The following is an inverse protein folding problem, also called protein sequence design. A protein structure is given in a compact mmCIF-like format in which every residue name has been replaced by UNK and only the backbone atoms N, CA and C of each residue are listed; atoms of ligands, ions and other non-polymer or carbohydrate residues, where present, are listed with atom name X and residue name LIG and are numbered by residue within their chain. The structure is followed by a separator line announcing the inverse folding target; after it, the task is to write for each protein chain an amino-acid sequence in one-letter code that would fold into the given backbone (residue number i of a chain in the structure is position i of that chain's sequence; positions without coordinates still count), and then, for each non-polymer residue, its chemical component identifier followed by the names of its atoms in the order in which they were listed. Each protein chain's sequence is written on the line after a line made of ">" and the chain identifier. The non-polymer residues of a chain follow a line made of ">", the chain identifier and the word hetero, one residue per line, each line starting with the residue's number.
data_IF_580562904932
#
_entry.id   IF_580562904932
#
_cell.length_a   1.000
_cell.length_b   1.000
_cell.length_c   1.000
_cell.angle_alpha   90.00
_cell.angle_beta   90.00
_cell.angle_gamma   90.00
#
_symmetry.space_group_name_H-M   'P 1'
#
loop_
_entity.id
_entity.type
_entity.pdbx_description
1 polymer ?
#
# COMPACT_ATOMS: atom_id res chain seq x y z
N UNK A 1 -28.63 27.38 -40.31
CA UNK A 1 -27.37 26.70 -39.69
C UNK A 1 -28.02 25.61 -38.14
N UNK A 2 -27.53 24.61 -38.74
CA UNK A 2 -28.35 23.16 -38.29
C UNK A 2 -27.26 22.25 -37.14
N UNK A 3 -26.57 22.89 -35.62
CA UNK A 3 -25.60 22.09 -34.94
C UNK A 3 -25.56 20.87 -34.92
N UNK A 4 -25.13 19.99 -35.48
CA UNK A 4 -24.65 18.50 -35.43
C UNK A 4 -23.64 18.25 -34.51
N UNK A 5 -23.98 18.02 -33.32
CA UNK A 5 -23.18 17.68 -32.26
C UNK A 5 -22.76 16.20 -32.07
N UNK A 6 -21.93 15.92 -32.54
CA UNK A 6 -21.54 14.53 -32.19
C UNK A 6 -21.34 13.70 -30.62
N UNK A 7 -21.91 13.04 -30.44
CA UNK A 7 -22.06 12.13 -29.44
C UNK A 7 -21.48 10.67 -29.27
N UNK A 8 -19.87 10.70 -29.40
CA UNK A 8 -19.45 9.47 -29.04
C UNK A 8 -19.91 8.50 -28.35
N UNK A 9 -21.30 7.65 -28.72
CA UNK A 9 -21.52 6.49 -27.51
C UNK A 9 -20.19 5.42 -27.77
N UNK A 10 -19.55 5.20 -26.90
CA UNK A 10 -18.60 3.93 -26.68
C UNK A 10 -19.28 3.65 -25.63
N UNK A 11 -19.98 2.17 -25.88
CA UNK A 11 -20.21 1.42 -24.29
C UNK A 11 -18.67 1.03 -23.53
N UNK A 12 -18.70 2.11 -22.72
CA UNK A 12 -17.37 1.53 -21.85
C UNK A 12 -17.69 1.11 -20.53
N UNK A 13 -17.85 -0.68 -20.95
CA UNK A 13 -17.73 -0.96 -19.67
C UNK A 13 -16.77 -0.61 -18.66
N UNK A 14 -16.55 -0.27 -17.43
CA UNK A 14 -15.31 -0.49 -16.69
C UNK A 14 -14.88 -1.62 -16.43
N UNK A 15 -13.82 -1.77 -16.64
CA UNK A 15 -13.12 -3.07 -16.33
C UNK A 15 -13.27 -3.41 -14.77
N UNK A 16 -13.93 -4.54 -14.89
CA UNK A 16 -14.13 -5.22 -13.44
C UNK A 16 -12.77 -5.96 -13.04
N UNK A 17 -11.86 -6.08 -12.03
CA UNK A 17 -10.97 -6.30 -11.59
C UNK A 17 -11.06 -7.61 -10.49
N UNK A 18 -10.44 -8.82 -10.54
CA UNK A 18 -10.97 -10.18 -9.52
C UNK A 18 -9.15 -9.92 -8.78
N UNK A 19 -9.02 -9.66 -7.85
CA UNK A 19 -7.80 -10.01 -6.88
C UNK A 19 -8.15 -11.14 -6.22
N UNK A 20 -7.47 -11.91 -5.96
CA UNK A 20 -7.26 -13.28 -4.78
C UNK A 20 -6.55 -12.46 -3.50
N UNK A 21 -7.37 -12.45 -2.41
CA UNK A 21 -7.29 -12.35 -1.58
C UNK A 21 -6.09 -13.25 -0.09
N UNK A 22 -7.09 -14.32 -0.31
CA UNK A 22 -6.31 -15.35 0.52
C UNK A 22 -6.88 -16.92 -0.25
N UNK A 23 -6.14 -17.49 -0.33
CA UNK A 23 -6.60 -19.55 -0.73
C UNK A 23 -6.12 -20.14 0.55
N UNK A 24 -6.73 -21.07 0.89
CA UNK A 24 -6.37 -22.25 1.68
C UNK A 24 -6.93 -23.62 1.17
N UNK A 25 -6.65 -24.70 1.99
CA UNK A 25 -6.81 -25.66 1.83
C UNK A 25 -8.18 -26.02 1.12
N UNK A 26 -9.58 -25.53 1.63
CA UNK A 26 -10.58 -25.78 1.47
C UNK A 26 -11.82 -24.64 0.96
N UNK A 27 -10.94 -22.92 0.61
CA UNK A 27 -11.75 -21.99 0.24
C UNK A 27 -10.31 -20.98 -1.01
N UNK A 28 -11.08 -20.18 -0.85
CA UNK A 28 -10.40 -19.11 -2.13
C UNK A 28 -11.32 -17.74 -1.61
N UNK A 29 -10.96 -17.03 -1.30
CA UNK A 29 -11.44 -15.35 -1.00
C UNK A 29 -11.27 -14.38 -2.18
N UNK A 30 -11.64 -13.61 -3.41
CA UNK A 30 -11.62 -12.82 -3.94
C UNK A 30 -12.17 -11.51 -3.52
N UNK A 31 -11.45 -10.34 -4.11
CA UNK A 31 -12.00 -8.96 -3.88
C UNK A 31 -11.99 -9.05 -5.40
N UNK A 32 -13.19 -8.69 -5.58
CA UNK A 32 -14.12 -8.01 -7.13
C UNK A 32 -14.41 -6.25 -6.77
N UNK A 33 -13.55 -5.67 -7.62
CA UNK A 33 -13.43 -4.23 -7.60
C UNK A 33 -14.00 -3.34 -9.08
N UNK A 34 -14.81 -2.38 -9.03
CA UNK A 34 -14.77 -1.78 -10.40
C UNK A 34 -14.05 -0.45 -10.57
N UNK A 35 -13.06 -0.13 -11.23
CA UNK A 35 -12.38 1.07 -11.77
C UNK A 35 -13.43 1.78 -12.10
N UNK A 36 -14.06 2.71 -11.39
CA UNK A 36 -14.87 3.91 -11.52
C UNK A 36 -13.83 5.05 -11.98
N UNK A 37 -13.52 5.21 -13.75
CA UNK A 37 -12.90 5.96 -13.91
C UNK A 37 -13.23 7.73 -14.23
N UNK A 38 -14.01 7.90 -13.16
CA UNK A 38 -14.27 9.13 -12.29
C UNK A 38 -13.64 10.10 -11.37
N UNK A 39 -12.11 9.74 -11.52
CA UNK A 39 -11.34 10.49 -10.85
C UNK A 39 -10.38 11.57 -12.01
N UNK A 40 -10.75 12.67 -12.18
CA UNK A 40 -10.68 13.88 -12.87
C UNK A 40 -8.63 13.67 -12.73
N UNK A 41 -8.34 13.27 -13.85
CA UNK A 41 -7.02 13.56 -13.96
C UNK A 41 -6.15 14.77 -14.22
N UNK A 42 -6.52 15.85 -13.18
CA UNK A 42 -6.65 17.29 -13.41
C UNK A 42 -6.85 18.10 -12.39
N UNK A 43 -6.58 18.07 -11.11
CA UNK A 43 -6.93 19.05 -10.16
C UNK A 43 -5.67 19.34 -9.29
N UNK A 44 -4.88 19.86 -9.20
CA UNK A 44 -3.67 20.18 -7.96
C UNK A 44 -4.39 20.34 -6.98
N UNK A 45 -4.60 20.58 -5.77
CA UNK A 45 -4.42 22.13 -4.48
C UNK A 45 -4.15 21.74 -3.27
N UNK A 46 -2.50 21.46 -2.84
CA UNK A 46 -2.60 22.06 -1.52
C UNK A 46 -2.84 22.77 -0.76
N UNK A 47 -3.07 23.08 0.72
CA UNK A 47 -4.15 23.60 1.61
C UNK A 47 -5.25 23.35 2.17
N UNK A 48 -5.78 23.80 2.61
CA UNK A 48 -5.76 24.28 4.55
C UNK A 48 -6.99 24.34 5.01
N UNK A 49 -6.49 23.52 6.39
CA UNK A 49 -7.67 24.07 7.81
C UNK A 49 -9.29 23.69 7.66
N UNK A 50 -9.84 22.88 8.32
CA UNK A 50 -10.77 23.20 9.55
C UNK A 50 -12.13 24.10 8.98
N UNK A 51 -13.16 23.47 8.94
CA UNK A 51 -14.45 24.06 9.27
C UNK A 51 -15.38 23.28 9.55
N UNK A 52 -15.98 23.31 10.89
CA UNK A 52 -17.57 22.40 11.23
C UNK A 52 -18.97 23.15 10.49
N UNK A 53 -19.76 22.64 9.30
CA UNK A 53 -20.52 23.06 9.18
C UNK A 53 -21.98 22.00 8.88
N UNK A 54 -22.53 21.64 9.60
CA UNK A 54 -24.23 21.31 8.83
C UNK A 54 -24.94 21.60 8.02
N UNK A 55 -25.04 20.85 6.59
CA UNK A 55 -25.97 20.98 6.30
C UNK A 55 -26.75 19.40 5.65
N UNK A 56 -28.08 19.42 6.79
CA UNK A 56 -29.06 18.63 5.22
C UNK A 56 -29.44 19.10 4.41
N UNK A 57 -29.64 18.09 3.44
CA UNK A 57 -29.65 18.50 2.23
C UNK A 57 -29.61 17.98 0.89
N UNK A 58 -31.11 16.89 0.79
CA UNK A 58 -30.96 16.07 -0.74
C UNK A 58 -29.73 14.99 -0.95
N UNK A 59 -30.65 13.77 -1.02
CA UNK A 59 -30.33 12.50 -1.51
C UNK A 59 -30.76 12.81 -2.95
N UNK A 60 -29.77 13.11 -4.13
CA UNK A 60 -29.33 12.20 -5.34
C UNK A 60 -28.15 12.54 -5.98
N UNK A 61 -27.42 11.68 -5.76
CA UNK A 61 -25.77 11.56 -6.26
C UNK A 61 -25.42 10.18 -5.85
N UNK A 62 -26.23 9.18 -5.89
CA UNK A 62 -25.90 7.98 -5.88
C UNK A 62 -25.40 7.49 -7.30
N UNK A 63 -23.88 7.50 -7.32
CA UNK A 63 -22.96 6.82 -8.04
C UNK A 63 -23.43 5.87 -8.49
N UNK A 64 -23.78 5.28 -9.17
CA UNK A 64 -24.45 3.57 -9.75
C UNK A 64 -23.60 3.04 -9.39
N UNK A 65 -23.11 2.12 -8.31
CA UNK A 65 -22.14 1.10 -7.80
C UNK A 65 -22.99 0.40 -8.84
N UNK A 66 -21.90 -0.11 -9.62
CA UNK A 66 -21.79 -1.51 -11.12
C UNK A 66 -22.00 -2.69 -9.83
N UNK A 67 -21.36 -3.06 -8.97
CA UNK A 67 -21.14 -4.20 -8.84
C UNK A 67 -22.23 -4.62 -7.70
N UNK A 68 -22.91 -3.75 -6.94
CA UNK A 68 -24.19 -3.68 -6.40
C UNK A 68 -25.81 -3.70 -6.93
N UNK A 69 -25.32 -3.24 -8.02
CA UNK A 69 -27.13 -3.78 -8.88
C UNK A 69 -26.72 -4.78 -9.55
N UNK A 70 -25.76 -5.57 -10.02
CA UNK A 70 -25.42 -6.62 -11.08
C UNK A 70 -25.57 -7.63 -9.80
N UNK A 71 -25.17 -7.31 -8.90
CA UNK A 71 -25.46 -8.67 -7.64
C UNK A 71 -26.63 -8.58 -7.10
N UNK A 72 -27.34 -7.34 -6.98
CA UNK A 72 -28.69 -7.36 -6.11
C UNK A 72 -29.88 -8.20 -7.47
N UNK A 73 -29.46 -8.03 -8.74
CA UNK A 73 -29.96 -8.57 -9.68
C UNK A 73 -29.78 -10.62 -10.15
N UNK A 74 -28.38 -10.92 -9.25
CA UNK A 74 -28.51 -12.16 -9.48
C UNK A 74 -27.70 -12.42 -10.40
N UNK A 75 -26.93 -11.47 -11.34
CA UNK A 75 -26.36 -11.83 -12.69
C UNK A 75 -25.06 -12.25 -12.40
N UNK A 76 -24.63 -12.36 -11.12
CA UNK A 76 -22.86 -13.07 -11.29
C UNK A 76 -22.93 -14.43 -11.36
N UNK A 77 -22.74 -14.95 -12.05
CA UNK A 77 -22.76 -16.52 -12.37
C UNK A 77 -21.17 -16.81 -11.84
N UNK A 78 -21.15 -17.78 -11.04
CA UNK A 78 -19.56 -18.44 -11.02
C UNK A 78 -19.54 -19.88 -10.94
N UNK A 79 -18.67 -20.48 -11.68
CA UNK A 79 -18.38 -21.35 -12.22
C UNK A 79 -16.98 -22.33 -12.20
N UNK A 80 -16.54 -23.58 -11.51
CA UNK A 80 -15.49 -24.05 -10.92
C UNK A 80 -15.39 -24.78 -11.99
N UNK A 81 -14.30 -24.99 -12.70
CA UNK A 81 -14.18 -25.85 -13.63
C UNK A 81 -14.79 -26.30 -14.58
N UNK A 82 -15.78 -25.20 -15.24
CA UNK A 82 -17.05 -25.10 -15.95
C UNK A 82 -18.20 -25.85 -15.17
N UNK A 83 -18.41 -26.23 -13.90
CA UNK A 83 -19.47 -26.44 -13.68
C UNK A 83 -19.90 -25.34 -12.44
N UNK A 84 -21.05 -24.71 -12.53
CA UNK A 84 -21.66 -23.80 -11.88
C UNK A 84 -21.25 -24.18 -9.71
N UNK A 85 -20.89 -23.65 -9.55
CA UNK A 85 -20.68 -23.87 -7.82
C UNK A 85 -21.52 -23.40 -6.80
N UNK A 86 -21.78 -23.92 -6.12
CA UNK A 86 -23.19 -23.75 -4.97
C UNK A 86 -22.82 -23.17 -4.11
N UNK A 87 -21.61 -23.45 -3.49
CA UNK A 87 -20.90 -23.13 -2.15
C UNK A 87 -19.84 -21.82 -2.39
N UNK A 88 -20.55 -20.90 -2.40
CA UNK A 88 -20.14 -19.26 -2.51
C UNK A 88 -20.92 -18.21 -1.54
N UNK A 89 -20.31 -17.64 -1.34
CA UNK A 89 -20.73 -16.55 -0.09
C UNK A 89 -20.04 -15.18 -0.87
N UNK A 90 -21.10 -14.08 -0.71
CA UNK A 90 -20.90 -13.03 -1.01
C UNK A 90 -21.22 -11.67 -0.26
N UNK A 91 -19.95 -11.18 -0.19
CA UNK A 91 -20.49 -9.86 0.98
C UNK A 91 -20.06 -8.63 0.34
N UNK A 92 -20.67 -7.39 0.37
CA UNK A 92 -20.75 -6.41 -0.06
C UNK A 92 -19.88 -5.35 0.69
N UNK A 93 -19.07 -4.15 -0.73
CA UNK A 93 -18.90 -3.11 0.42
C UNK A 93 -19.81 -1.46 -0.08
N UNK A 94 -20.71 -1.35 0.66
CA UNK A 94 -21.92 -0.31 -0.50
C UNK A 94 -20.64 0.95 -0.42
N UNK A 95 -19.75 1.36 0.24
CA UNK A 95 -18.90 2.52 0.52
C UNK A 95 -17.99 2.58 -0.92
N UNK A 96 -17.50 1.24 -1.25
CA UNK A 96 -16.02 1.03 -2.14
C UNK A 96 -16.25 0.71 -3.32
N UNK A 97 -17.63 0.33 -3.76
CA UNK A 97 -18.17 -0.47 -4.62
C UNK A 97 -17.31 -1.70 -4.99
N UNK A 98 -17.11 -2.78 -4.26
CA UNK A 98 -16.10 -3.76 -3.74
C UNK A 98 -16.91 -5.01 -2.97
N UNK A 99 -17.12 -6.21 -4.06
CA UNK A 99 -17.46 -7.18 -3.47
C UNK A 99 -16.37 -8.30 -3.33
N UNK A 100 -16.34 -8.62 -2.03
CA UNK A 100 -15.98 -9.90 -0.82
C UNK A 100 -16.87 -11.05 -1.60
N UNK A 101 -15.51 -12.48 -2.23
CA UNK A 101 -16.46 -13.60 -2.71
C UNK A 101 -15.81 -14.53 -2.15
N UNK A 102 -16.13 -15.51 -1.07
CA UNK A 102 -15.85 -16.63 -0.82
C UNK A 102 -16.37 -17.83 -1.33
N UNK A 103 -15.64 -18.26 -1.84
CA UNK A 103 -15.75 -19.80 -2.14
C UNK A 103 -14.95 -21.03 -1.33
N UNK A 104 -15.98 -21.72 -0.92
CA UNK A 104 -15.93 -22.73 0.13
C UNK A 104 -16.25 -23.87 -0.25
N UNK A 105 -15.70 -25.41 0.32
CA UNK A 105 -15.33 -26.68 0.25
C UNK A 105 -15.15 -26.82 -1.26
N UNK A 106 -13.39 -27.06 -1.66
CA UNK A 106 -12.79 -26.70 -2.07
C UNK A 106 -12.12 -28.24 -1.39
N UNK A 107 -11.19 -29.34 -2.49
CA UNK A 107 -10.44 -30.14 -2.08
C UNK A 107 -9.37 -29.55 -1.75
N UNK A 108 -8.35 -30.41 -1.06
CA UNK A 108 -7.18 -29.76 -0.91
C UNK A 108 -6.05 -30.03 -1.66
N UNK A 109 -5.25 -29.43 -2.05
CA UNK A 109 -3.82 -30.23 -3.33
C UNK A 109 -4.60 -30.04 -4.70
N UNK A 110 -5.64 -29.43 -5.17
CA UNK A 110 -6.33 -29.57 -6.25
C UNK A 110 -6.43 -28.03 -7.02
N UNK A 111 -6.13 -28.63 -8.63
CA UNK A 111 -6.09 -27.43 -9.08
C UNK A 111 -7.48 -27.12 -9.77
N UNK A 112 -7.85 -25.72 -9.68
CA UNK A 112 -9.13 -24.96 -9.73
C UNK A 112 -9.11 -23.78 -10.79
N UNK A 113 -10.01 -24.06 -11.90
CA UNK A 113 -10.12 -22.89 -12.47
C UNK A 113 -11.62 -22.34 -12.58
N UNK A 114 -11.74 -21.28 -12.19
CA UNK A 114 -12.79 -20.46 -11.18
C UNK A 114 -13.17 -19.48 -12.57
N UNK A 115 -14.01 -19.19 -12.71
CA UNK A 115 -14.31 -18.29 -14.12
C UNK A 115 -15.84 -17.30 -13.11
N UNK A 116 -15.50 -15.92 -13.05
CA UNK A 116 -16.69 -15.11 -12.84
C UNK A 116 -17.07 -14.38 -13.99
N UNK A 117 -18.86 -14.82 -14.25
CA UNK A 117 -19.20 -13.86 -15.53
C UNK A 117 -20.18 -13.15 -14.72
N UNK A 118 -20.22 -11.69 -14.91
CA UNK A 118 -21.40 -10.76 -14.84
C UNK A 118 -22.16 -10.68 -15.77
N UNK A 119 -23.68 -10.89 -16.03
CA UNK A 119 -24.41 -10.50 -16.84
C UNK A 119 -24.80 -9.24 -16.92
N UNK A 120 -24.00 -8.24 -17.23
CA UNK A 120 -25.06 -6.60 -17.17
C UNK A 120 -25.44 -6.36 -18.55
N UNK A 121 -26.40 -6.18 -18.90
CA UNK A 121 -26.89 -5.52 -20.16
C UNK A 121 -26.31 -5.97 -21.57
N UNK A 122 -26.87 -7.18 -22.38
CA UNK A 122 -26.63 -8.06 -23.24
C UNK A 122 -24.77 -8.36 -23.67
N UNK A 123 -23.95 -7.66 -22.82
CA UNK A 123 -22.26 -8.05 -22.11
C UNK A 123 -21.94 -8.48 -21.35
N UNK A 124 -21.57 -10.01 -21.29
CA UNK A 124 -20.78 -10.98 -20.36
C UNK A 124 -19.59 -10.55 -20.22
N UNK A 125 -19.02 -9.63 -18.91
CA UNK A 125 -17.48 -10.01 -18.77
C UNK A 125 -17.18 -11.35 -18.05
N UNK A 126 -16.56 -11.90 -18.17
CA UNK A 126 -15.93 -13.40 -18.26
C UNK A 126 -14.51 -12.70 -17.56
N UNK A 127 -14.12 -13.00 -16.46
CA UNK A 127 -13.10 -12.80 -15.86
C UNK A 127 -12.63 -14.30 -14.98
N UNK A 128 -11.75 -15.28 -15.52
CA UNK A 128 -11.22 -16.39 -15.42
C UNK A 128 -9.87 -16.18 -15.04
N UNK A 129 -9.66 -17.20 -13.56
CA UNK A 129 -8.73 -17.48 -12.56
C UNK A 129 -8.53 -18.35 -12.15
N UNK A 130 -6.97 -18.93 -12.23
CA UNK A 130 -6.56 -20.60 -12.18
C UNK A 130 -5.94 -20.36 -10.89
N UNK A 131 -6.45 -21.31 -9.39
CA UNK A 131 -6.29 -21.45 -8.01
C UNK A 131 -6.03 -22.67 -7.54
N UNK A 132 -4.56 -22.86 -7.43
CA UNK A 132 -4.69 -24.18 -6.54
C UNK A 132 -4.52 -24.17 -5.23
N UNK A 133 -5.05 -24.82 -4.50
CA UNK A 133 -5.78 -25.05 -2.84
C UNK A 133 -4.26 -25.78 -2.59
N UNK A 134 -3.97 -25.39 -1.31
CA UNK A 134 -2.94 -25.56 -0.72
C UNK A 134 -2.92 -26.97 -0.39
N UNK A 135 -2.19 -28.25 0.02
CA UNK A 135 -2.44 -29.64 0.50
C UNK A 135 -1.49 -29.04 1.68
N UNK A 136 -2.37 -29.21 3.02
CA UNK A 136 -1.50 -28.74 4.30
C UNK A 136 0.18 -28.70 4.10
N UNK A 137 0.80 -28.09 3.96
CA UNK A 137 2.06 -28.14 3.83
C UNK A 137 2.21 -26.53 4.97
N UNK A 138 3.26 -27.09 6.02
CA UNK A 138 3.94 -25.93 6.84
C UNK A 138 4.49 -24.57 5.75
N UNK A 139 4.05 -23.44 5.82
CA UNK A 139 4.24 -22.09 5.08
C UNK A 139 6.16 -22.13 4.95
N UNK A 140 6.55 -22.39 3.62
CA UNK A 140 7.61 -22.36 3.01
C UNK A 140 7.97 -21.17 3.19
N UNK A 141 8.85 -20.52 4.30
CA UNK A 141 9.96 -19.01 4.17
C UNK A 141 10.64 -19.33 3.10
N UNK A 142 10.25 -18.67 1.84
CA UNK A 142 11.16 -18.35 0.96
C UNK A 142 12.54 -17.52 1.45
N UNK A 143 13.85 -18.73 0.77
CA UNK A 143 15.12 -18.24 1.27
C UNK A 143 16.02 -18.77 -0.11
N UNK A 144 15.98 -17.74 -0.71
CA UNK A 144 17.20 -17.93 -2.35
C UNK A 144 18.26 -18.65 -1.60
N UNK A 145 18.45 -19.65 -2.10
CA UNK A 145 19.87 -20.28 -2.13
C UNK A 145 20.01 -21.18 -3.44
N UNK A 146 20.74 -20.74 -4.39
CA UNK A 146 21.27 -21.35 -5.35
C UNK A 146 22.58 -22.25 -4.64
N UNK A 147 21.56 -24.12 -5.07
CA UNK A 147 22.83 -25.14 -5.43
C UNK A 147 22.49 -26.38 -6.12
N UNK A 148 22.84 -26.70 -7.35
CA UNK A 148 23.11 -27.57 -8.01
C UNK A 148 23.26 -28.81 -7.36
N UNK A 149 22.49 -30.13 -7.53
CA UNK A 149 23.08 -30.99 -7.43
C UNK A 149 22.19 -32.42 -7.77
N UNK A 150 22.13 -33.41 -9.18
CA UNK A 150 21.46 -33.99 -9.32
C UNK A 150 20.76 -35.20 -8.41
N UNK A 151 19.71 -35.28 -9.07
CA UNK A 151 19.05 -36.51 -7.86
C UNK A 151 18.01 -37.01 -9.55
N UNK A 152 18.78 -38.17 -9.77
CA UNK A 152 18.22 -39.71 -10.14
C UNK A 152 16.61 -39.46 -10.27
N UNK A 153 15.55 -39.97 -11.10
CA UNK A 153 13.88 -40.34 -10.95
C UNK A 153 14.26 -42.23 -10.65
N UNK A 154 13.78 -42.46 -9.05
CA UNK A 154 13.45 -43.95 -8.75
C UNK A 154 11.84 -43.68 -9.07
N UNK A 155 11.58 -44.52 -9.72
CA UNK A 155 10.13 -45.44 -10.42
C UNK A 155 10.08 -46.00 -9.05
N UNK A 156 8.67 -45.90 -8.67
CA UNK A 156 8.05 -46.41 -7.57
C UNK A 156 7.41 -47.33 -8.80
N UNK A 157 7.12 -48.98 -8.38
CA UNK A 157 6.58 -49.95 -9.23
C UNK A 157 5.51 -50.32 -7.93
N UNK A 158 4.39 -49.75 -7.97
CA UNK A 158 3.13 -50.12 -7.45
C UNK A 158 2.29 -51.74 -7.34
N UNK A 159 3.07 -52.48 -7.23
CA UNK A 159 2.66 -54.33 -7.65
C UNK A 159 1.94 -54.71 -6.30
N UNK A 160 0.47 -54.33 -6.21
CA UNK A 160 -0.27 -55.22 -5.26
C UNK A 160 -0.90 -56.09 -5.86
N UNK A 161 -0.94 -57.38 -5.27
CA UNK A 161 -1.56 -58.75 -5.89
C UNK A 161 -2.63 -58.97 -4.75
N UNK A 162 -2.94 -58.39 -4.41
CA UNK A 162 -4.37 -59.31 -3.15
C UNK A 162 -4.66 -60.79 -3.74
N UNK A 163 -3.89 -61.43 -2.97
CA UNK A 163 -4.63 -62.62 -3.26
C UNK A 163 -5.66 -63.49 -1.84
N UNK A 164 -6.75 -62.94 -2.26
CA UNK A 164 -8.21 -63.55 -0.99
C UNK A 164 -7.72 -65.39 -1.10
N UNK A 165 -7.67 -65.46 -0.18
CA UNK A 165 -7.77 -67.19 0.69
C UNK A 165 -9.56 -67.41 0.24
N UNK A 166 -9.88 -68.38 -0.28
CA UNK A 166 -10.82 -68.81 -0.52
C UNK A 166 -11.10 -70.55 0.00
N UNK A 167 -11.50 -70.25 1.44
CA UNK A 167 -12.34 -71.08 1.61
C UNK A 167 -13.42 -72.19 1.10
N UNK A 168 -13.51 -73.39 1.61
CA UNK A 168 -14.66 -73.89 1.09
C UNK A 168 -15.58 -73.89 1.48
N UNK A 169 -17.00 -74.58 0.91
CA UNK A 169 -17.68 -75.87 1.50
C UNK A 169 -18.21 -76.65 0.42
N UNK A 170 -18.50 -77.94 1.03
CA UNK A 170 -18.67 -79.06 0.50
C UNK A 170 -20.74 -79.37 0.06
N UNK A 171 -21.30 -80.94 -0.14
CA UNK A 171 -20.75 -82.31 -1.48
C UNK A 171 -22.04 -82.15 -2.04
N UNK A 172 -21.97 -83.36 -3.24
CA UNK A 172 -23.23 -84.62 -2.86
C UNK A 172 -23.43 -85.00 -4.36
N UNK A 173 -23.06 -86.16 -4.57
CA UNK A 173 -24.06 -86.99 -5.19
C UNK A 173 -24.07 -87.25 -6.70
N UNK A 174 -23.99 -88.58 -6.88
CA UNK A 174 -24.40 -89.60 -8.14
C UNK A 174 -23.00 -89.44 -9.32
N UNK A 175 -23.06 -91.13 -10.01
CA UNK A 175 -23.23 -91.66 -9.95
C UNK A 175 -22.32 -93.10 -10.04
N UNK A 176 -22.16 -94.17 -9.77
CA UNK A 176 -22.34 -96.03 -10.22
C UNK A 176 -21.55 -95.68 -11.55
N UNK A 177 -20.51 -96.74 -12.16
CA UNK A 177 -20.25 -97.85 -12.64
C UNK A 177 -19.34 -98.33 -13.15
N UNK A 178 -18.67 -98.99 -13.35
CA UNK A 178 -18.65 -100.05 -13.86
C UNK A 178 -16.78 -100.15 -14.00
N UNK A 179 -16.43 -101.53 -13.84
CA UNK A 179 -15.64 -102.24 -15.33
C UNK A 179 -13.50 -101.93 -14.41
N UNK A 180 -13.20 -103.07 -13.58
CA UNK A 180 -12.01 -103.58 -13.63
C UNK A 180 -10.82 -102.92 -14.12
N UNK A 181 -9.95 -102.12 -13.13
CA UNK A 181 -8.67 -101.81 -13.22
C UNK A 181 -7.96 -103.06 -12.75
N UNK A 182 -6.99 -103.49 -13.22
CA UNK A 182 -5.90 -104.44 -12.90
C UNK A 182 -5.49 -104.91 -11.56
N UNK A 183 -5.34 -105.26 -10.26
CA UNK A 183 -4.67 -105.37 -9.21
C UNK A 183 -3.60 -104.64 -9.66
N UNK A 184 -3.29 -103.39 -8.97
CA UNK A 184 -1.93 -102.53 -9.17
C UNK A 184 -0.86 -103.93 -8.03
N UNK A 185 0.06 -104.16 -9.40
CA UNK A 185 0.96 -105.02 -8.84
C UNK A 185 1.63 -104.49 -7.76
N UNK A 186 2.68 -105.69 -7.02
CA UNK A 186 3.03 -104.81 -6.06
C UNK A 186 3.86 -103.70 -6.21
N UNK A 187 4.43 -104.03 -7.43
CA UNK A 187 5.85 -102.95 -7.41
C UNK A 187 5.25 -101.63 -8.60
N UNK A 188 4.13 -101.48 -8.91
CA UNK A 188 3.36 -100.32 -8.97
C UNK A 188 2.82 -98.87 -7.51
N UNK A 189 2.58 -100.39 -6.83
CA UNK A 189 2.46 -99.36 -5.49
C UNK A 189 3.77 -99.31 -5.17
N UNK A 190 5.06 -99.55 -5.26
CA UNK A 190 5.78 -99.32 -4.68
C UNK A 190 6.59 -98.19 -5.33
N UNK A 191 6.73 -98.18 -6.54
CA UNK A 191 7.06 -96.94 -7.38
C UNK A 191 6.13 -95.78 -6.80
N UNK A 192 4.98 -95.80 -7.15
CA UNK A 192 3.95 -94.59 -6.15
C UNK A 192 4.39 -93.78 -4.98
N UNK A 193 4.11 -94.99 -3.70
CA UNK A 193 5.30 -95.03 -2.47
C UNK A 193 6.68 -94.11 -2.89
N UNK A 194 7.42 -94.32 -3.70
CA UNK A 194 9.28 -93.88 -3.69
C UNK A 194 8.86 -92.45 -4.15
N UNK A 195 7.99 -92.26 -5.37
CA UNK A 195 7.44 -91.20 -5.73
C UNK A 195 6.78 -90.25 -4.57
N UNK A 196 6.13 -90.30 -3.97
CA UNK A 196 4.96 -89.63 -3.21
C UNK A 196 6.14 -89.22 -2.39
N UNK A 197 7.55 -89.88 -1.39
CA UNK A 197 8.31 -89.78 -0.72
C UNK A 197 9.73 -88.60 -0.96
N UNK A 198 9.75 -88.79 -2.81
CA UNK A 198 10.60 -87.83 -3.19
C UNK A 198 9.92 -86.44 -3.11
N UNK A 199 8.50 -86.35 -3.70
CA UNK A 199 7.57 -85.56 -3.45
C UNK A 199 7.60 -84.95 -2.07
N UNK A 200 7.02 -85.72 -1.43
CA UNK A 200 7.17 -85.61 0.27
C UNK A 200 8.28 -84.40 0.54
N UNK A 201 9.87 -85.06 -0.01
CA UNK A 201 11.30 -84.40 0.70
C UNK A 201 11.51 -83.12 -0.24
N UNK A 202 10.95 -83.38 -1.52
CA UNK A 202 11.25 -81.92 -2.54
C UNK A 202 10.54 -81.19 -1.99
N UNK A 203 8.99 -81.19 -1.65
CA UNK A 203 8.24 -80.31 -0.86
C UNK A 203 8.93 -79.58 0.51
N UNK A 204 9.53 -80.68 1.72
CA UNK A 204 10.16 -80.30 2.74
C UNK A 204 11.63 -79.90 2.39
N UNK A 205 12.14 -79.68 1.39
CA UNK A 205 13.58 -79.00 0.56
C UNK A 205 13.04 -77.70 0.42
N UNK A 206 11.86 -77.57 -0.13
CA UNK A 206 11.04 -76.09 -0.78
C UNK A 206 11.09 -75.31 0.46
N UNK A 207 10.10 -75.70 1.35
CA UNK A 207 10.08 -74.84 2.78
C UNK A 207 10.83 -74.63 3.58
N UNK A 208 11.80 -76.12 3.41
CA UNK A 208 13.75 -75.21 4.33
C UNK A 208 13.45 -73.92 3.84
N UNK A 209 14.07 -73.94 2.27
CA UNK A 209 14.46 -72.52 1.27
C UNK A 209 13.39 -71.64 1.45
N UNK A 210 12.36 -71.79 1.59
CA UNK A 210 11.05 -70.79 2.35
C UNK A 210 11.36 -69.97 3.58
N UNK A 211 11.08 -71.12 4.36
CA UNK A 211 11.75 -70.76 5.68
C UNK A 211 13.24 -69.42 6.09
N UNK A 212 14.47 -70.04 5.29
CA UNK A 212 15.35 -69.33 5.48
C UNK A 212 15.07 -68.09 4.51
N UNK A 213 14.30 -67.77 3.60
CA UNK A 213 14.61 -66.66 2.38
C UNK A 213 14.09 -65.86 3.68
N UNK A 214 12.27 -65.70 3.88
CA UNK A 214 11.95 -65.12 4.91
C UNK A 214 12.11 -64.91 5.98
N UNK A 215 13.33 -65.08 6.46
CA UNK A 215 13.95 -65.33 7.72
C UNK A 215 15.17 -64.70 7.43
N UNK A 216 15.70 -64.26 6.40
CA UNK A 216 16.23 -63.35 5.79
C UNK A 216 16.21 -61.69 5.69
N UNK A 217 14.74 -62.39 4.71
CA UNK A 217 14.15 -60.81 4.58
C UNK A 217 13.66 -60.04 5.62
N UNK A 218 12.99 -60.81 6.66
CA UNK A 218 12.85 -60.24 7.95
C UNK A 218 13.50 -59.80 8.53
N UNK A 219 14.88 -59.98 8.59
CA UNK A 219 16.26 -59.50 9.13
C UNK A 219 17.01 -57.94 8.42
N UNK A 220 16.25 -57.84 6.91
CA UNK A 220 17.11 -57.02 6.50
C UNK A 220 15.92 -55.93 6.69
N UNK A 221 14.46 -56.20 6.40
CA UNK A 221 13.78 -55.58 6.81
C UNK A 221 13.52 -54.49 8.44
N UNK A 222 13.78 -55.19 8.94
CA UNK A 222 14.31 -55.07 10.56
C UNK A 222 15.27 -54.23 10.30
N UNK A 223 16.56 -54.32 9.97
CA UNK A 223 17.85 -53.70 9.77
C UNK A 223 17.18 -51.84 9.09
N UNK A 224 16.64 -52.13 8.07
CA UNK A 224 15.96 -51.03 7.37
C UNK A 224 14.97 -49.74 8.20
N UNK A 225 14.14 -50.74 8.94
CA UNK A 225 13.76 -49.76 10.21
C UNK A 225 14.25 -49.55 10.98
N UNK A 226 15.41 -49.89 11.58
CA UNK A 226 16.60 -49.24 12.44
C UNK A 226 17.29 -48.35 11.97
N UNK A 227 17.38 -47.92 10.77
CA UNK A 227 18.38 -47.19 10.00
C UNK A 227 17.37 -45.70 9.85
N UNK A 228 15.53 -46.44 9.88
CA UNK A 228 14.81 -45.25 9.12
C UNK A 228 14.51 -44.07 10.58
N UNK A 229 14.23 -45.41 11.54
CA UNK A 229 14.23 -45.20 13.06
C UNK A 229 15.24 -43.70 13.38
N UNK A 230 16.43 -44.38 13.12
CA UNK A 230 17.76 -43.69 14.07
C UNK A 230 18.20 -42.52 12.27
N UNK A 231 17.47 -42.32 11.51
CA UNK A 231 17.09 -41.13 10.26
C UNK A 231 16.46 -40.22 10.93
N UNK A 232 14.98 -40.60 11.31
CA UNK A 232 14.00 -39.88 11.98
C UNK A 232 14.27 -39.42 13.21
N UNK A 233 15.28 -40.19 14.02
CA UNK A 233 15.47 -39.76 15.03
C UNK A 233 16.48 -37.80 15.18
N UNK A 234 17.14 -38.28 14.12
CA UNK A 234 17.96 -37.13 13.76
C UNK A 234 17.56 -36.22 13.39
N UNK A 235 16.61 -36.36 12.56
CA UNK A 235 15.66 -35.49 12.10
C UNK A 235 14.62 -34.33 12.45
N UNK A 236 14.13 -35.34 13.51
CA UNK A 236 13.77 -34.74 14.66
C UNK A 236 14.29 -33.61 15.57
N UNK A 237 15.59 -34.14 16.09
CA UNK A 237 16.86 -33.60 17.08
C UNK A 237 16.93 -31.79 16.42
N UNK A 238 17.25 -31.95 14.90
CA UNK A 238 17.33 -31.01 14.24
C UNK A 238 16.27 -29.91 14.14
N UNK A 239 15.19 -30.32 14.09
CA UNK A 239 13.91 -29.97 14.05
C UNK A 239 13.32 -29.02 15.67
N UNK A 240 13.57 -29.56 16.86
CA UNK A 240 14.15 -29.29 18.28
C UNK A 240 15.26 -27.67 18.24
N UNK A 241 16.14 -28.10 17.74
CA UNK A 241 17.16 -26.96 17.70
C UNK A 241 16.69 -25.59 16.80
N UNK A 242 16.20 -26.02 15.33
CA UNK A 242 15.30 -25.02 14.08
C UNK A 242 14.52 -24.17 15.12
N UNK A 243 13.55 -25.06 15.90
CA UNK A 243 12.39 -24.51 16.47
C UNK A 243 12.93 -23.40 18.00
N UNK A 244 13.74 -24.18 18.91
CA UNK A 244 14.67 -23.32 19.76
C UNK A 244 15.07 -22.17 19.00
N UNK A 245 15.80 -22.04 18.44
CA UNK A 245 16.25 -20.65 17.04
C UNK A 245 15.12 -19.69 17.14
N UNK A 246 14.19 -19.84 16.68
CA UNK A 246 12.69 -19.90 15.47
C UNK A 246 12.14 -18.87 17.12
N UNK A 247 11.72 -19.79 18.51
CA UNK A 247 11.26 -19.20 19.28
C UNK A 247 12.02 -17.78 19.85
N UNK A 248 13.70 -18.28 19.97
CA UNK A 248 14.74 -17.13 20.70
C UNK A 248 14.76 -15.84 19.59
N UNK A 249 14.08 -16.11 18.30
CA UNK A 249 14.06 -14.89 17.31
C UNK A 249 12.66 -14.17 17.46
N UNK A 250 11.62 -15.07 17.83
CA UNK A 250 10.04 -14.27 18.50
C UNK A 250 10.41 -13.40 19.71
N UNK A 251 11.26 -14.19 20.95
CA UNK A 251 11.12 -13.30 22.11
C UNK A 251 12.17 -11.91 22.12
N UNK A 252 13.08 -11.94 20.79
CA UNK A 252 13.80 -10.89 20.16
C UNK A 252 12.92 -9.45 19.78
N UNK A 253 12.09 -10.30 18.49
CA UNK A 253 11.21 -9.44 18.03
C UNK A 253 10.26 -8.57 19.06
N UNK A 254 10.09 -9.19 20.08
CA UNK A 254 8.89 -8.95 20.85
C UNK A 254 9.45 -7.96 21.70
N UNK A 255 10.75 -8.10 22.57
CA UNK A 255 11.51 -7.33 22.86
C UNK A 255 11.56 -6.33 22.36
N UNK A 256 11.69 -6.43 20.82
CA UNK A 256 12.28 -5.14 20.00
C UNK A 256 10.35 -4.12 19.69
N UNK A 257 9.72 -4.55 19.61
CA UNK A 257 8.51 -4.87 19.37
C UNK A 257 8.13 -3.28 21.14
N UNK A 258 8.25 -3.81 22.18
CA UNK A 258 7.89 -3.18 23.51
C UNK A 258 9.41 -2.04 23.57
N UNK A 259 10.25 -2.09 23.05
CA UNK A 259 10.95 -0.98 23.15
C UNK A 259 10.52 -0.03 22.19
N UNK A 260 10.16 -0.36 21.03
CA UNK A 260 9.73 0.70 19.93
C UNK A 260 8.11 1.21 20.78
N UNK A 261 7.49 0.56 21.01
CA UNK A 261 5.59 0.95 21.76
C UNK A 261 6.71 1.97 22.77
N UNK A 262 7.33 1.61 23.65
CA UNK A 262 7.80 2.81 24.88
C UNK A 262 8.19 3.91 24.18
N UNK A 263 9.11 4.05 23.10
CA UNK A 263 9.99 4.54 22.80
C UNK A 263 8.79 6.02 22.20
N UNK A 264 7.97 5.13 21.28
CA UNK A 264 6.64 5.76 20.76
C UNK A 264 6.03 6.97 21.70
N UNK A 265 5.38 5.92 22.69
CA UNK A 265 5.00 6.79 24.30
C UNK A 265 5.38 8.23 24.70
N UNK A 266 7.13 7.85 24.57
CA UNK A 266 7.59 9.03 25.04
C UNK A 266 7.65 10.17 24.08
N UNK A 267 7.81 10.23 22.87
CA UNK A 267 7.74 11.14 21.53
C UNK A 267 6.36 11.37 22.01
N UNK A 268 5.45 10.83 21.87
CA UNK A 268 3.71 11.00 22.15
C UNK A 268 3.54 12.01 23.47
N UNK A 269 4.82 11.92 24.62
CA UNK A 269 4.47 12.53 25.77
C UNK A 269 5.55 14.15 25.81
N UNK A 270 6.62 14.09 25.01
CA UNK A 270 7.25 15.22 24.44
C UNK A 270 6.66 15.81 23.42
N UNK A 271 5.85 15.34 22.65
CA UNK A 271 5.05 16.01 21.62
C UNK A 271 3.80 17.18 22.26
N UNK A 272 3.18 16.31 23.68
CA UNK A 272 2.43 17.30 24.25
C UNK A 272 2.84 18.19 24.61
N UNK A 273 3.88 18.31 25.44
CA UNK A 273 4.70 19.16 26.00
C UNK A 273 4.78 19.98 25.20
N UNK A 274 5.58 20.14 23.98
CA UNK A 274 5.44 21.40 23.17
C UNK A 274 4.35 21.92 22.71
N UNK A 275 3.45 20.55 22.05
CA UNK A 275 1.96 21.25 22.04
C UNK A 275 1.55 22.28 23.07
N UNK A 276 1.53 21.91 24.54
CA UNK A 276 0.84 22.69 25.56
C UNK A 276 1.89 23.85 25.75
N UNK A 277 3.04 24.16 25.01
CA UNK A 277 4.05 25.33 25.09
C UNK A 277 3.69 26.11 24.18
N UNK A 278 2.93 26.16 22.75
CA UNK A 278 2.86 27.02 21.65
C UNK A 278 1.89 27.93 22.36
N UNK A 279 0.71 27.72 22.65
CA UNK A 279 -0.18 28.47 22.86
C UNK A 279 0.96 30.02 23.38
N UNK A 280 1.84 29.67 25.15
CA UNK A 280 2.20 30.79 25.57
C UNK A 280 3.04 31.24 24.39
N UNK A 281 3.79 30.77 23.67
CA UNK A 281 4.65 31.28 22.82
C UNK A 281 4.07 32.03 21.96
N UNK A 282 3.00 31.94 20.73
CA UNK A 282 1.88 32.55 20.37
C UNK A 282 1.54 33.97 21.66
N UNK A 283 0.97 33.70 22.41
CA UNK A 283 0.82 35.09 23.15
C UNK A 283 1.82 35.90 23.55
N UNK A 284 2.61 35.15 23.47
CA UNK A 284 4.29 36.30 23.89
C UNK A 284 4.24 37.31 22.77
N UNK A 285 4.41 36.37 21.60
CA UNK A 285 4.35 36.89 20.09
C UNK A 285 3.51 37.80 19.66
N UNK A 286 2.32 38.24 19.97
CA UNK A 286 1.39 38.65 19.93
C UNK A 286 1.60 40.09 20.74
N UNK A 287 1.77 39.75 21.48
CA UNK A 287 2.13 41.10 22.70
C UNK A 287 3.06 41.60 22.43
N UNK A 288 3.99 41.02 21.85
CA UNK A 288 5.54 42.08 21.30
C UNK A 288 4.89 43.02 20.12
N UNK A 289 4.27 41.90 19.22
CA UNK A 289 3.61 42.87 17.58
C UNK A 289 2.86 43.72 18.57
N UNK A 290 2.24 43.99 19.18
CA UNK A 290 1.51 45.11 19.52
C UNK A 290 2.40 46.02 20.55
N UNK A 291 3.49 45.68 21.16
CA UNK A 291 4.52 46.72 21.25
C UNK A 291 4.97 47.30 20.20
N UNK A 292 5.73 46.66 19.21
CA UNK A 292 6.04 47.12 18.17
C UNK A 292 5.03 47.55 17.41
N UNK A 293 4.16 47.98 17.30
CA UNK A 293 2.70 48.33 16.39
C UNK A 293 2.84 49.94 16.96
N UNK A 294 2.67 49.76 18.36
CA UNK A 294 2.62 51.07 19.32
C UNK A 294 3.64 51.51 19.02
N UNK A 295 4.89 51.59 18.92
CA UNK A 295 6.26 51.97 19.15
C UNK A 295 6.18 52.35 17.51
N UNK A 296 5.73 51.67 16.63
CA UNK A 296 5.79 52.31 14.90
C UNK A 296 5.26 53.76 14.97
N UNK A 297 3.75 53.30 15.61
CA UNK A 297 2.96 54.75 15.88
C UNK A 297 3.07 55.97 15.91
N UNK A 298 3.64 55.76 17.39
CA UNK A 298 4.30 57.01 18.04
C UNK A 298 5.61 57.65 17.17
N UNK A 299 6.68 56.51 16.81
CA UNK A 299 7.73 56.83 16.17
C UNK A 299 7.33 57.94 14.69
N UNK A 300 6.25 57.51 13.75
CA UNK A 300 5.28 57.70 12.86
C UNK A 300 4.91 59.58 13.38
N UNK A 301 4.19 59.46 14.23
CA UNK A 301 3.77 60.58 15.18
C UNK A 301 4.67 61.68 15.19
N UNK A 302 6.42 61.16 16.07
CA UNK A 302 6.95 62.10 15.96
C UNK A 302 7.69 63.06 14.80
N UNK A 303 7.99 61.87 13.63
CA UNK A 303 8.28 62.46 12.61
C UNK A 303 7.36 63.03 12.17
N UNK A 304 6.74 63.11 11.68
CA UNK A 304 5.36 63.87 11.20
C UNK A 304 5.92 64.86 11.78
N UNK A 305 5.63 65.12 13.28
CA UNK A 305 5.38 66.46 13.77
C UNK A 305 7.06 67.16 13.89
N UNK A 306 8.21 66.45 13.56
CA UNK A 306 9.16 67.33 12.99
C UNK A 306 9.58 67.53 11.95
N UNK A 307 8.77 67.11 10.84
CA UNK A 307 8.26 67.58 9.37
C UNK A 307 7.73 68.94 9.16
N UNK A 308 6.38 68.77 10.37
CA UNK A 308 5.87 70.17 10.03
C UNK A 308 6.42 71.61 11.38
N UNK A 309 7.51 71.02 12.32
CA UNK A 309 8.22 71.70 12.20
C UNK A 309 9.04 72.80 11.92
N UNK A 310 10.07 71.80 11.02
CA UNK A 310 10.80 71.89 10.11
C UNK A 310 10.20 73.00 8.93
N UNK A 311 9.14 72.42 8.05
CA UNK A 311 8.32 73.17 7.25
C UNK A 311 7.98 74.75 7.36
N UNK A 312 7.68 74.65 9.06
CA UNK A 312 7.14 76.17 9.61
C UNK A 312 8.83 76.82 9.48
N UNK A 313 9.57 75.86 10.23
CA UNK A 313 10.53 76.60 10.41
C UNK A 313 10.96 77.13 8.41
N UNK A 314 10.99 77.02 7.81
CA UNK A 314 11.21 76.94 6.58
C UNK A 314 10.30 77.99 5.88
N UNK A 315 9.52 77.87 5.80
CA UNK A 315 8.71 78.40 5.48
C UNK A 315 8.72 80.59 6.33
N UNK A 316 9.17 80.57 8.19
CA UNK A 316 9.80 81.82 8.01
C UNK A 316 10.63 81.94 7.52
N UNK A 317 11.96 81.17 7.53
CA UNK A 317 13.05 81.54 6.88
C UNK A 317 13.28 81.74 5.63
N UNK A 318 12.50 81.68 4.71
CA UNK A 318 11.43 81.72 3.30
C UNK A 318 10.93 83.20 3.14
N UNK A 319 10.27 83.78 4.09
CA UNK A 319 9.66 84.79 4.89
C UNK A 319 10.75 85.94 4.55
N UNK A 320 11.79 85.84 5.47
CA UNK A 320 12.71 86.55 6.36
C UNK A 320 13.62 86.71 5.33
N UNK A 321 13.89 85.63 3.88
CA UNK A 321 14.58 85.70 3.07
C UNK A 321 14.04 86.96 1.89
N UNK A 322 12.72 86.64 1.91
CA UNK A 322 12.07 87.66 0.67
C UNK A 322 12.14 89.17 1.35
N UNK A 323 11.97 89.30 2.71
CA UNK A 323 12.25 90.62 3.49
C UNK A 323 13.13 91.17 3.42
N UNK A 324 14.65 90.39 3.46
CA UNK A 324 15.82 90.92 3.16
C UNK A 324 15.89 91.07 1.88
N UNK A 325 15.46 90.52 0.82
CA UNK A 325 15.78 91.33 -0.64
C UNK A 325 15.23 92.20 -1.03
N UNK A 326 13.82 92.41 -0.29
CA UNK A 326 13.24 93.38 -0.45
C UNK A 326 13.70 95.07 0.33
N UNK A 327 14.28 94.63 1.45
CA UNK A 327 15.01 95.89 1.66
C UNK A 327 16.51 95.79 1.34
N UNK A 328 16.82 94.95 0.90
CA UNK A 328 18.13 94.68 -0.29
C UNK A 328 17.69 95.95 -1.24
N UNK A 329 16.76 95.50 -2.44
CA UNK A 329 16.32 96.59 -3.42
C UNK A 329 15.77 97.53 -3.32
N UNK A 330 15.16 98.06 -1.72
CA UNK A 330 14.93 99.50 -0.72
C UNK A 330 16.34 100.21 -1.16
N UNK A 331 17.19 99.74 -0.27
CA UNK A 331 18.29 100.01 -0.32
C UNK A 331 19.23 100.64 -1.41
N UNK A 332 19.41 99.55 -2.18
CA UNK A 332 19.95 100.08 -3.33
C UNK A 332 19.20 101.09 -4.23
N UNK A 333 17.81 101.12 -3.92
CA UNK A 333 17.52 102.21 -4.66
C UNK A 333 17.67 104.08 -4.16
N UNK A 334 17.85 103.65 -2.84
CA UNK A 334 18.36 104.90 -2.32
C UNK A 334 19.26 105.18 -2.38
N UNK A 335 20.35 104.45 -2.04
CA UNK A 335 21.85 104.77 -2.63
C UNK A 335 22.41 105.05 -4.03
N UNK A 336 21.21 104.62 -5.00
CA UNK A 336 21.50 105.52 -6.24
C UNK A 336 20.65 106.30 -6.34
N UNK A 337 19.68 106.92 -5.70
CA UNK A 337 19.28 108.56 -5.41
C UNK A 337 20.13 109.26 -4.81
N UNK A 338 20.76 108.25 -3.89
CA UNK A 338 21.76 109.12 -3.22
C UNK A 338 23.17 109.43 -4.36
N UNK A 339 23.57 108.66 -4.79
CA UNK A 339 24.66 108.52 -5.97
C UNK A 339 24.08 109.79 -7.05
N UNK A 340 22.84 109.71 -7.49
CA UNK A 340 22.73 111.06 -8.18
C UNK A 340 22.15 112.17 -7.56
N UNK A 341 22.10 112.52 -6.35
CA UNK A 341 21.91 114.06 -5.55
C UNK A 341 23.50 114.33 -5.60
N UNK A 342 24.50 113.27 -5.31
CA UNK A 342 25.80 113.47 -5.12
C UNK A 342 26.50 113.77 -6.04
N UNK A 343 25.97 113.46 -6.90
CA UNK A 343 26.37 113.63 -8.68
C UNK A 343 26.14 115.27 -9.14
N UNK A 344 24.97 115.62 -8.55
CA UNK A 344 24.31 117.09 -8.68
C UNK A 344 25.06 117.79 -7.65
N UNK A 345 25.71 117.65 -6.83
CA UNK A 345 26.34 118.56 -6.21
C UNK A 345 27.40 119.30 -6.68
N UNK A 346 28.56 118.69 -7.34
CA UNK A 346 29.49 119.85 -8.12
C UNK A 346 28.83 120.09 -9.23
N UNK A 347 27.81 120.21 -10.15
CA UNK A 347 27.11 121.15 -11.08
C UNK A 347 26.91 122.00 -10.26
N UNK A 348 26.29 122.04 -8.92
CA UNK A 348 25.13 122.97 -8.58
C UNK A 348 26.72 123.91 -8.07
N UNK A 349 27.22 123.43 -7.00
CA UNK A 349 28.89 124.17 -6.64
C UNK A 349 29.05 124.83 -7.82
N UNK A 350 29.28 124.32 -9.20
CA UNK A 350 29.76 125.41 -10.44
C UNK A 350 28.71 126.25 -10.79
N UNK A 351 27.89 125.98 -10.72
CA UNK A 351 26.62 127.53 -10.49
C UNK A 351 26.57 128.35 -9.53
N UNK A 352 27.09 128.06 -8.64
CA UNK A 352 27.39 128.77 -7.31
C UNK A 352 28.63 129.47 -7.84
N UNK A 353 29.78 128.94 -8.03
CA UNK A 353 30.77 129.70 -8.24
C UNK A 353 30.71 130.54 -9.45
N UNK A 354 30.03 130.16 -10.28
CA UNK A 354 29.84 131.13 -11.37
C UNK A 354 28.51 132.36 -10.98
N UNK A 355 27.67 132.20 -10.32
CA UNK A 355 27.12 133.38 -9.70
C UNK A 355 27.76 134.05 -8.67
N UNK A 356 28.98 132.98 -7.96
CA UNK A 356 29.65 134.30 -7.31
C UNK A 356 30.93 134.68 -8.33
N UNK A 357 30.90 134.26 -9.09
CA UNK A 357 32.09 135.30 -10.49
C UNK A 357 30.90 136.54 -11.05
N UNK A 358 29.54 136.25 -11.39
CA UNK A 358 28.83 136.92 -12.33
C UNK A 358 28.74 138.09 -11.17
N UNK A 359 28.59 137.70 -9.65
CA UNK A 359 28.49 138.95 -8.92
C UNK A 359 29.80 139.95 -8.84
N UNK A 360 30.88 139.36 -8.68
CA UNK A 360 32.15 139.92 -8.66
C UNK A 360 32.54 140.83 -9.98
N UNK A 361 31.83 140.18 -11.20
CA UNK A 361 32.02 141.51 -12.55
C UNK A 361 30.65 142.16 -12.54
N UNK A 362 30.23 142.44 -11.17
CA UNK A 362 29.36 143.23 -11.67
C UNK A 362 29.29 144.57 -10.58
N UNK A 363 30.27 144.22 -9.53
CA UNK A 363 30.98 144.87 -8.84
C UNK A 363 32.19 145.58 -9.50
#
# INVERSE_FOLDING_TARGET
>A
NSNSSWHSIRPWNPPLTLNVREITSVSATFILSSVSTDVDIGTVVFDDEDERGSVEGNAEGAVNSIISDALAKGLLSLTVNDQAWQRVLIRMHEKADEAIIIIYGLMPGRQYDIDFSLGQNEHTSITRRQVTTDETLVPEIDSDSTTSSDHIPQSTPSSSPSRASSDTPPPTIGSASSMGAPPLTVEERLAQLRRQLVESNDERESLTLSLKTTRREAQKADAALKSEIEILKKASEKHIVSDQRARQKVLALQETVKRALAAAAQMDEERKEIEASLPALRGRRTEREKVSNRIQVEVAGVAKEREQKEDAQKKVMDNLRSELAALGSKTERLTAKKEKLEALIPDLESQLRNVEQELEDVE
#
